data_IF_973040578210
#
_entry.id   IF_973040578210
#
_cell.length_a   1.000
_cell.length_b   1.000
_cell.length_c   1.000
_cell.angle_alpha   90.00
_cell.angle_beta   90.00
_cell.angle_gamma   90.00
#
_symmetry.space_group_name_H-M   'P 1'
#
loop_
_entity.id
_entity.type
_entity.pdbx_description
1 polymer ?
#
# COMPACT_ATOMS: atom_id res chain seq x y z
N UNK A 1 13.61 5.72 -1.79
CA UNK A 1 12.71 4.61 -2.68
C UNK A 1 11.73 5.64 -2.57
N UNK A 2 10.57 5.11 -3.45
CA UNK A 2 9.18 5.05 -3.60
C UNK A 2 8.21 3.65 -3.14
N UNK A 3 8.33 3.48 -1.88
CA UNK A 3 7.48 2.15 -1.35
C UNK A 3 6.25 2.40 -1.08
N UNK A 4 5.30 1.35 -1.73
CA UNK A 4 4.05 1.20 -1.66
C UNK A 4 3.67 0.20 -1.56
N UNK A 5 2.67 0.32 -0.51
CA UNK A 5 1.89 -0.93 0.25
C UNK A 5 0.31 -1.17 -1.01
N UNK A 6 0.57 -2.40 -0.92
CA UNK A 6 -0.64 -3.34 -2.04
C UNK A 6 -1.15 -4.52 -1.24
N UNK A 7 -2.50 -4.18 -0.87
CA UNK A 7 -3.13 -5.15 -0.15
C UNK A 7 -4.26 -5.90 -0.55
N UNK A 8 -4.80 -5.63 -1.88
CA UNK A 8 -5.58 -6.24 -2.40
C UNK A 8 -4.90 -7.02 -3.60
N UNK A 9 -5.29 -8.24 -3.77
CA UNK A 9 -5.04 -9.32 -4.91
C UNK A 9 -4.70 -8.47 -6.30
N UNK A 10 -3.51 -7.97 -7.42
CA UNK A 10 -4.15 -7.45 -7.81
C UNK A 10 -3.09 -8.05 -9.37
N UNK A 11 -3.49 -7.96 -10.53
CA UNK A 11 -2.68 -8.36 -11.54
C UNK A 11 -1.31 -8.41 -12.07
N UNK A 12 -0.48 -9.95 -12.18
CA UNK A 12 0.93 -9.69 -11.87
C UNK A 12 2.06 -8.70 -12.64
N UNK A 13 1.36 -8.11 -13.77
CA UNK A 13 1.76 -6.77 -14.33
C UNK A 13 2.23 -5.86 -13.28
N UNK A 14 1.20 -6.00 -11.97
CA UNK A 14 1.39 -4.56 -11.96
C UNK A 14 3.06 -4.17 -11.23
N UNK A 15 3.68 -5.27 -10.55
CA UNK A 15 4.93 -5.15 -9.70
C UNK A 15 5.86 -4.81 -10.75
N UNK A 16 6.02 -4.96 -12.08
CA UNK A 16 6.84 -5.01 -12.74
C UNK A 16 6.49 -3.73 -13.47
N UNK A 17 5.23 -3.16 -13.68
CA UNK A 17 4.95 -1.73 -14.25
C UNK A 17 5.22 -0.28 -12.72
N UNK A 18 5.27 -0.70 -11.47
CA UNK A 18 5.49 -0.15 -10.42
C UNK A 18 7.18 0.34 -10.32
N UNK A 19 7.96 -1.10 -10.89
CA UNK A 19 9.67 -0.94 -10.71
C UNK A 19 10.01 -0.39 -12.26
N UNK A 20 9.38 -0.49 -13.19
CA UNK A 20 9.46 0.83 -14.26
C UNK A 20 9.54 2.64 -14.26
N UNK A 21 8.59 2.60 -12.68
CA UNK A 21 8.66 4.13 -12.93
C UNK A 21 9.13 4.16 -11.49
N UNK A 22 10.11 3.44 -10.85
CA UNK A 22 10.99 3.81 -9.85
C UNK A 22 10.02 3.64 -8.33
N UNK A 23 9.04 2.70 -8.34
CA UNK A 23 7.81 2.74 -7.03
C UNK A 23 8.43 1.11 -6.89
N UNK A 24 8.71 1.14 -5.77
CA UNK A 24 8.52 -0.65 -5.07
C UNK A 24 7.89 -0.66 -4.05
N UNK A 25 6.55 -2.29 -4.83
CA UNK A 25 5.67 -2.96 -4.58
C UNK A 25 5.57 -3.34 -3.53
N UNK A 26 5.34 -3.19 -1.90
CA UNK A 26 5.13 -4.30 -1.15
C UNK A 26 3.80 -4.91 -1.03
N UNK A 27 3.74 -5.99 -2.04
CA UNK A 27 2.63 -6.75 -2.11
C UNK A 27 2.64 -7.99 -0.99
N UNK A 28 1.19 -7.45 -0.11
CA UNK A 28 0.85 -8.14 1.27
C UNK A 28 -1.14 -8.51 0.67
N UNK A 29 -1.35 -9.07 0.15
CA UNK A 29 -2.76 -9.15 -0.01
C UNK A 29 -3.76 -9.78 0.69
N UNK A 30 -2.75 -10.72 1.49
CA UNK A 30 -2.87 -11.75 2.75
C UNK A 30 -3.14 -10.58 3.99
N UNK A 31 -2.79 -9.13 4.08
CA UNK A 31 -2.77 -8.62 5.32
C UNK A 31 -4.19 -8.09 5.54
N UNK A 32 -4.47 -8.12 7.43
CA UNK A 32 -5.66 -8.33 7.22
C UNK A 32 -6.12 -6.93 7.45
N UNK A 33 -7.29 -6.82 7.15
CA UNK A 33 -8.05 -5.00 7.02
C UNK A 33 -7.77 -4.42 8.53
N UNK A 34 -7.55 -4.86 9.48
CA UNK A 34 -7.14 -4.69 10.93
C UNK A 34 -5.67 -4.18 11.25
N UNK A 35 -4.57 -4.25 10.41
CA UNK A 35 -3.48 -5.24 10.55
C UNK A 35 -2.94 -3.84 9.99
N UNK A 36 -3.67 -2.96 8.66
CA UNK A 36 -3.11 -1.80 7.73
C UNK A 36 -2.54 -0.71 8.54
N UNK A 37 -3.27 -0.09 9.13
CA UNK A 37 -2.73 1.20 10.09
C UNK A 37 -1.31 0.58 10.67
N UNK A 38 -1.48 -0.48 11.26
CA UNK A 38 0.03 -0.81 12.07
C UNK A 38 1.09 -0.66 11.16
N UNK A 39 0.95 -1.79 9.69
CA UNK A 39 1.91 -2.10 8.52
C UNK A 39 2.12 -0.37 7.84
N UNK A 40 0.88 0.34 8.11
CA UNK A 40 1.60 1.96 7.27
C UNK A 40 2.60 3.16 8.23
N UNK A 41 1.93 2.18 9.77
CA UNK A 41 2.95 2.98 10.30
C UNK A 41 4.28 2.08 10.76
N UNK A 42 4.34 0.88 9.94
CA UNK A 42 5.77 0.26 10.76
C UNK A 42 6.99 0.90 9.59
N UNK A 43 6.45 1.47 8.50
CA UNK A 43 7.51 1.61 7.81
C UNK A 43 7.13 2.95 6.46
N UNK A 44 8.11 3.50 5.86
CA UNK A 44 7.83 4.66 5.48
C UNK A 44 7.22 4.88 3.74
N UNK A 45 5.75 4.75 3.78
CA UNK A 45 4.96 4.54 2.88
C UNK A 45 4.70 6.03 2.22
N UNK A 46 5.02 5.45 0.96
CA UNK A 46 4.80 6.64 0.17
C UNK A 46 3.48 6.53 -1.07
N UNK A 47 3.02 5.24 -0.81
CA UNK A 47 2.13 4.77 -1.69
C UNK A 47 1.32 3.66 -0.98
N UNK A 48 -0.13 4.05 -1.18
CA UNK A 48 -1.06 2.91 -0.91
C UNK A 48 -1.82 2.13 -2.19
N UNK A 49 -1.76 0.87 -2.62
CA UNK A 49 -3.15 0.36 -3.54
C UNK A 49 -3.60 -0.46 -2.94
N UNK A 50 -5.28 -0.32 -3.57
CA UNK A 50 -6.33 -0.81 -2.92
C UNK A 50 -7.51 -1.17 -3.92
N UNK A 51 -8.15 -2.51 -4.00
CA UNK A 51 -9.26 -2.72 -5.73
C UNK A 51 -10.41 -2.49 -4.43
N UNK A 52 -10.96 -3.07 -3.73
CA UNK A 52 -11.97 -3.58 -2.76
C UNK A 52 -12.34 -3.74 -1.37
N UNK A 53 -11.08 -4.67 -0.81
CA UNK A 53 -11.13 -5.17 0.82
C UNK A 53 -10.65 -3.79 1.48
N UNK A 54 -10.64 -2.87 1.71
CA UNK A 54 -10.82 -1.52 2.37
C UNK A 54 -11.37 -0.55 1.23
N UNK A 55 -12.19 0.00 2.73
CA UNK A 55 -12.41 1.63 2.59
C UNK A 55 -11.31 3.33 3.06
N UNK A 56 -10.93 3.61 2.09
CA UNK A 56 -10.52 4.80 2.45
C UNK A 56 -10.68 5.54 3.26
N UNK A 57 -10.27 6.01 4.11
CA UNK A 57 -10.93 7.17 5.20
C UNK A 57 -10.11 8.08 5.97
N UNK A 58 -10.26 9.29 6.46
CA UNK A 58 -9.35 10.07 6.61
C UNK A 58 -8.56 9.26 8.25
N UNK A 59 -9.11 9.09 9.07
CA UNK A 59 -8.69 7.83 9.80
C UNK A 59 -7.45 7.25 9.52
N UNK A 60 -7.28 6.23 8.48
CA UNK A 60 -6.69 5.49 8.03
C UNK A 60 -5.34 6.33 7.67
N UNK A 61 -5.61 7.26 6.74
CA UNK A 61 -4.57 8.29 6.01
C UNK A 61 -3.52 8.74 7.40
N UNK A 62 -3.98 9.29 8.48
CA UNK A 62 -3.45 9.74 9.19
C UNK A 62 -2.15 8.58 10.46
N UNK A 63 -2.38 7.44 9.20
CA UNK A 63 -1.50 6.44 10.18
C UNK A 63 -0.05 6.38 8.42
N UNK A 64 -0.59 7.16 7.35
CA UNK A 64 0.34 6.97 6.84
C UNK A 64 1.03 8.83 6.39
N UNK A 65 1.60 9.19 7.01
CA UNK A 65 1.71 10.61 7.24
C UNK A 65 2.69 11.15 5.31
N UNK A 66 3.15 10.25 4.93
CA UNK A 66 3.87 10.36 4.02
C UNK A 66 3.20 9.72 2.13
N UNK A 67 2.14 9.19 2.36
CA UNK A 67 1.23 8.81 1.48
C UNK A 67 1.34 10.09 0.67
N UNK A 68 1.15 10.22 -0.88
CA UNK A 68 1.04 11.10 -1.51
C UNK A 68 -0.24 10.80 -2.65
#
# INVERSE_FOLDING_TARGET
MNLCLIIDEMHASLLPMLRSIGVEGDYQPKLAVADVPAALAAKPYTGLMVRSKMRITAALLAHGPQLR
#
